data_IF_229810317988
#
_entry.id   IF_229810317988
#
_cell.length_a   1.000
_cell.length_b   1.000
_cell.length_c   1.000
_cell.angle_alpha   90.00
_cell.angle_beta   90.00
_cell.angle_gamma   90.00
#
_symmetry.space_group_name_H-M   'P 1'
#
loop_
_entity.id
_entity.type
_entity.pdbx_description
1 polymer ?
#
# COMPACT_ATOMS: atom_id res chain seq x y z
N UNK A 1 18.41 21.48 43.79
CA UNK A 1 18.70 21.87 42.16
C UNK A 1 18.86 20.08 42.09
N UNK A 2 17.44 19.82 41.67
CA UNK A 2 16.93 18.58 40.90
C UNK A 2 16.92 18.84 39.28
N UNK A 3 17.72 18.00 38.65
CA UNK A 3 17.73 17.65 37.03
C UNK A 3 16.76 17.09 36.82
N UNK A 4 15.81 17.40 36.04
CA UNK A 4 15.01 16.00 35.75
C UNK A 4 15.35 15.71 34.46
N UNK A 5 15.95 14.42 34.25
CA UNK A 5 16.42 13.46 32.91
C UNK A 5 14.96 13.45 31.79
N UNK A 6 15.04 14.51 30.57
CA UNK A 6 14.25 14.08 30.19
C UNK A 6 14.46 12.95 29.11
N UNK A 7 12.90 11.98 28.94
CA UNK A 7 13.13 11.09 28.52
C UNK A 7 13.50 10.96 26.93
N UNK A 8 14.13 9.70 26.36
CA UNK A 8 14.25 9.98 24.86
C UNK A 8 12.84 9.72 24.07
N UNK A 9 12.74 10.74 23.62
CA UNK A 9 11.30 10.67 22.61
C UNK A 9 11.68 9.70 21.59
N UNK A 10 10.46 8.54 21.56
CA UNK A 10 10.36 7.60 20.93
C UNK A 10 10.70 8.06 19.63
N UNK A 11 11.46 6.98 18.98
CA UNK A 11 10.76 6.01 17.39
C UNK A 11 10.04 6.95 16.76
N UNK A 12 10.22 7.79 15.91
CA UNK A 12 10.46 8.86 14.74
C UNK A 12 9.00 8.42 13.80
N UNK A 13 7.93 8.23 14.44
CA UNK A 13 6.61 8.27 14.37
C UNK A 13 5.77 9.58 14.15
N UNK A 14 6.69 10.42 13.26
CA UNK A 14 6.30 12.24 13.70
C UNK A 14 6.60 12.81 11.81
N UNK A 15 6.73 11.90 10.89
CA UNK A 15 6.71 12.44 9.72
C UNK A 15 5.90 11.26 8.87
N UNK A 16 5.08 11.27 8.68
CA UNK A 16 4.37 11.10 7.18
C UNK A 16 2.86 11.13 7.28
N UNK A 17 2.26 12.45 7.85
CA UNK A 17 0.72 12.88 7.08
C UNK A 17 1.25 13.11 5.72
N UNK A 18 2.38 12.59 5.34
CA UNK A 18 2.37 12.99 3.75
C UNK A 18 1.55 12.12 3.11
N UNK A 19 1.49 12.85 2.03
CA UNK A 19 0.39 12.59 0.31
C UNK A 19 0.34 10.71 0.24
N UNK A 20 -0.61 10.52 0.42
CA UNK A 20 -1.23 8.84 0.27
C UNK A 20 -0.10 7.99 -1.04
N UNK A 21 0.54 6.87 -0.16
CA UNK A 21 1.62 6.34 -1.32
C UNK A 21 0.73 5.99 -2.61
N UNK A 22 2.16 6.41 -3.34
CA UNK A 22 1.62 6.05 -4.63
C UNK A 22 1.23 4.42 -5.32
N UNK A 23 0.75 4.36 -6.44
CA UNK A 23 -0.41 3.05 -6.37
C UNK A 23 0.63 1.82 -6.21
N UNK A 24 1.57 1.91 -7.08
CA UNK A 24 3.04 1.08 -7.21
C UNK A 24 4.09 0.77 -5.73
N UNK A 25 3.44 2.08 -4.58
CA UNK A 25 3.95 1.62 -3.40
C UNK A 25 2.90 1.26 -2.07
N UNK A 26 1.61 1.80 -2.83
CA UNK A 26 0.22 1.09 -2.06
C UNK A 26 0.01 -0.95 -1.78
N UNK A 27 0.64 -0.93 -3.47
CA UNK A 27 0.48 -2.73 -2.79
C UNK A 27 1.33 -3.70 -2.41
N UNK A 28 2.79 -3.37 -2.39
CA UNK A 28 3.38 -3.77 -1.44
C UNK A 28 3.39 -3.73 -0.31
N UNK A 29 2.80 -2.30 0.05
CA UNK A 29 3.05 -2.21 1.67
C UNK A 29 1.89 -2.43 2.07
N UNK A 30 0.51 -3.07 1.27
CA UNK A 30 -0.45 -4.01 2.00
C UNK A 30 -0.32 -5.32 1.82
N UNK A 31 0.59 -6.08 1.24
CA UNK A 31 0.61 -7.02 1.13
C UNK A 31 1.90 -7.10 2.99
N UNK A 32 2.49 -6.59 3.07
CA UNK A 32 3.40 -6.81 4.08
C UNK A 32 2.75 -6.57 5.39
N UNK A 33 0.91 -6.34 5.51
CA UNK A 33 -0.12 -6.41 6.80
C UNK A 33 -0.61 -7.33 6.36
N UNK A 34 -0.40 -8.21 5.52
CA UNK A 34 -0.69 -9.51 5.09
C UNK A 34 -0.03 -10.67 5.22
N UNK A 35 0.96 -10.34 5.11
CA UNK A 35 1.88 -10.90 5.04
C UNK A 35 1.76 -12.68 6.56
N UNK A 36 0.97 -12.23 7.08
CA UNK A 36 0.47 -12.83 8.41
C UNK A 36 -0.87 -12.93 8.21
N UNK A 37 -1.40 -14.27 7.46
CA UNK A 37 -2.92 -14.37 7.74
C UNK A 37 -3.74 -14.96 8.98
N UNK A 38 -2.53 -15.37 10.02
CA UNK A 38 -2.84 -16.13 10.93
C UNK A 38 -3.23 -14.87 11.77
N UNK A 39 -3.05 -14.09 11.78
CA UNK A 39 -2.70 -13.11 12.71
C UNK A 39 -3.06 -11.44 12.11
N UNK A 40 -3.80 -11.01 11.65
CA UNK A 40 -4.13 -10.05 10.89
C UNK A 40 -4.15 -8.32 11.75
N UNK A 41 -3.02 -8.38 10.84
CA UNK A 41 -2.49 -6.91 11.53
C UNK A 41 -3.58 -5.81 11.85
N UNK A 42 -3.47 -5.01 12.87
CA UNK A 42 -4.48 -4.17 13.26
C UNK A 42 -4.78 -3.14 12.18
N UNK A 43 -3.86 -2.50 11.57
CA UNK A 43 -4.04 -2.10 10.05
C UNK A 43 -5.31 -2.67 9.32
N UNK A 44 -5.01 -4.02 9.26
CA UNK A 44 -6.33 -4.32 8.38
C UNK A 44 -7.86 -4.43 8.73
N UNK A 45 -7.67 -4.66 10.39
CA UNK A 45 -8.90 -5.14 11.25
C UNK A 45 -9.40 -3.80 11.18
N UNK A 46 -8.95 -2.90 11.46
CA UNK A 46 -9.56 -1.21 11.66
C UNK A 46 -9.57 -0.38 9.77
N UNK A 47 -9.37 -1.19 8.78
CA UNK A 47 -9.67 -0.73 7.53
C UNK A 47 -8.96 0.29 7.34
N UNK A 48 -7.63 0.36 7.57
CA UNK A 48 -6.66 1.45 7.33
C UNK A 48 -6.29 1.03 6.01
N UNK A 49 -5.64 -0.58 5.61
CA UNK A 49 -5.36 -0.62 4.73
C UNK A 49 -5.65 -0.70 3.44
N UNK A 50 -7.50 -1.06 3.44
CA UNK A 50 -8.47 -0.73 2.26
C UNK A 50 -8.43 0.88 2.65
N UNK A 51 -8.83 1.61 2.99
CA UNK A 51 -8.57 2.99 3.08
C UNK A 51 -7.59 3.71 2.43
N UNK A 52 -6.10 3.17 2.75
CA UNK A 52 -4.70 2.89 1.91
C UNK A 52 -4.79 3.02 0.73
N UNK A 53 -5.63 1.85 0.05
CA UNK A 53 -5.40 1.13 -1.08
C UNK A 53 -6.63 2.07 -1.87
N UNK A 54 -7.61 2.59 -1.42
CA UNK A 54 -8.65 3.67 -2.32
C UNK A 54 -7.93 4.79 -1.90
N UNK A 55 -7.23 5.25 -1.43
CA UNK A 55 -6.62 6.64 -1.71
C UNK A 55 -5.86 6.77 -2.54
N UNK A 56 -4.40 5.36 -2.94
CA UNK A 56 -3.83 5.66 -3.89
C UNK A 56 -4.41 5.27 -5.49
N UNK A 57 -5.86 4.86 -5.64
CA UNK A 57 -6.43 4.54 -6.56
C UNK A 57 -7.09 5.84 -6.69
N UNK A 58 -7.29 6.56 -6.41
CA UNK A 58 -7.64 8.23 -6.38
C UNK A 58 -6.79 8.69 -7.01
N UNK A 59 -5.57 8.98 -6.49
CA UNK A 59 -4.78 9.23 -6.67
C UNK A 59 -3.81 9.18 -8.16
N UNK A 60 -3.88 8.04 -8.45
CA UNK A 60 -3.96 7.30 -9.81
C UNK A 60 -4.18 8.02 -11.10
N UNK A 61 -5.95 7.89 -10.65
CA UNK A 61 -6.84 8.45 -11.43
C UNK A 61 -6.12 10.08 -11.83
N UNK A 62 -5.78 10.93 -10.79
CA UNK A 62 -4.79 12.43 -11.40
C UNK A 62 -3.87 12.59 -12.05
N UNK A 63 -3.19 11.56 -12.30
CA UNK A 63 -1.71 11.87 -12.73
C UNK A 63 -1.71 11.63 -13.62
N UNK A 64 -0.81 12.42 -14.85
CA UNK A 64 -0.26 12.14 -16.35
C UNK A 64 0.70 11.19 -16.43
N UNK A 65 0.01 10.18 -16.63
CA UNK A 65 1.57 8.84 -16.69
C UNK A 65 1.13 8.93 -18.51
N UNK A 66 2.69 8.76 -18.81
CA UNK A 66 3.43 8.33 -20.21
C UNK A 66 2.20 6.74 -20.76
N UNK A 67 1.55 7.07 -22.07
CA UNK A 67 0.24 6.30 -22.57
C UNK A 67 1.02 4.56 -22.40
N UNK A 68 1.96 3.97 -22.22
CA UNK A 68 2.81 3.18 -22.25
C UNK A 68 2.76 2.38 -20.44
N UNK A 69 3.03 3.59 -20.08
CA UNK A 69 3.31 3.13 -18.40
C UNK A 69 1.81 2.95 -17.99
N UNK A 70 1.00 4.09 -18.23
CA UNK A 70 -0.38 4.16 -18.09
C UNK A 70 -1.34 2.40 -17.97
N UNK A 71 -1.08 1.82 -18.79
CA UNK A 71 -1.75 0.68 -19.41
C UNK A 71 -1.16 -0.49 -18.33
N UNK A 72 -0.13 -0.79 -17.86
CA UNK A 72 0.55 -1.56 -16.85
C UNK A 72 0.02 -0.77 -15.25
N UNK A 73 0.07 0.54 -15.18
CA UNK A 73 -0.73 0.75 -13.77
C UNK A 73 -2.32 0.35 -13.87
N UNK A 74 -3.13 0.66 -14.95
CA UNK A 74 -4.29 0.38 -14.88
C UNK A 74 -4.67 -1.16 -14.17
N UNK A 75 -3.90 -2.46 -14.89
CA UNK A 75 -4.05 -3.69 -14.86
C UNK A 75 -3.32 -3.75 -12.88
N UNK A 76 -3.04 -3.01 -12.60
CA UNK A 76 -2.05 -3.22 -11.70
C UNK A 76 -3.71 -2.37 -10.53
N UNK A 77 -4.40 -1.05 -10.79
CA UNK A 77 -5.21 -0.35 -10.63
C UNK A 77 -6.48 -1.01 -10.14
N UNK A 78 -6.72 -2.31 -11.13
CA UNK A 78 -7.62 -3.08 -11.47
C UNK A 78 -7.49 -4.64 -10.30
N UNK A 79 -6.29 -5.09 -10.14
CA UNK A 79 -5.98 -5.93 -9.05
C UNK A 79 -6.12 -5.36 -7.62
N UNK A 80 -6.11 -4.32 -7.80
CA UNK A 80 -5.93 -3.39 -5.99
C UNK A 80 -7.55 -3.14 -6.10
N UNK A 81 -8.39 -2.55 -7.17
CA UNK A 81 -9.84 -2.63 -6.58
C UNK A 81 -10.25 -4.47 -6.35
N UNK A 82 -10.18 -5.31 -6.99
CA UNK A 82 -10.21 -6.63 -6.84
C UNK A 82 -10.13 -6.43 -5.37
N UNK A 83 -9.13 -6.59 -5.24
CA UNK A 83 -8.51 -6.92 -3.04
C UNK A 83 -9.51 -5.87 -2.75
N UNK A 84 -9.42 -4.47 -2.69
CA UNK A 84 -10.32 -3.86 -1.88
C UNK A 84 -11.88 -4.52 -1.59
N UNK A 85 -12.56 -4.84 -2.86
CA UNK A 85 -13.61 -5.81 -2.57
C UNK A 85 -13.44 -7.17 -1.78
N UNK A 86 -12.62 -8.34 -1.60
CA UNK A 86 -12.01 -8.89 -0.94
C UNK A 86 -11.96 -8.50 0.45
N UNK A 87 -11.39 -7.22 0.71
CA UNK A 87 -11.19 -6.75 1.72
C UNK A 87 -12.21 -6.48 2.85
N UNK A 88 -13.47 -5.61 2.03
CA UNK A 88 -14.54 -5.65 2.26
C UNK A 88 -15.84 -6.71 2.75
N UNK A 89 -14.98 -7.71 2.03
CA UNK A 89 -16.12 -9.34 2.03
C UNK A 89 -14.86 -9.87 3.45
N UNK A 90 -14.09 -8.94 4.17
CA UNK A 90 -13.14 -9.80 5.09
C UNK A 90 -12.83 -11.44 4.08
N UNK A 91 -12.36 -11.66 3.20
CA UNK A 91 -11.73 -12.67 2.38
C UNK A 91 -10.58 -12.17 2.33
N UNK A 92 -9.43 -12.26 3.41
CA UNK A 92 -7.79 -12.00 3.68
C UNK A 92 -7.35 -12.76 2.68
N UNK A 93 -7.41 -13.55 2.48
CA UNK A 93 -6.58 -14.63 1.36
C UNK A 93 -6.63 -14.20 0.06
N UNK A 94 -8.08 -14.04 -0.61
CA UNK A 94 -8.49 -13.35 -1.93
C UNK A 94 -7.63 -12.18 -2.14
N UNK A 95 -7.99 -11.64 -0.54
CA UNK A 95 -7.26 -9.80 -1.24
C UNK A 95 -6.04 -10.15 -1.06
N UNK A 96 -5.04 -11.10 -0.53
CA UNK A 96 -3.93 -11.03 -0.35
C UNK A 96 -3.61 -11.77 -1.95
N UNK A 97 -3.95 -12.94 -2.67
CA UNK A 97 -3.63 -13.15 -3.52
C UNK A 97 -3.97 -11.85 -4.78
N UNK A 98 -5.01 -10.94 -4.81
CA UNK A 98 -5.35 -10.20 -5.74
C UNK A 98 -3.84 -9.15 -5.51
N UNK A 99 -3.62 -8.75 -4.42
CA UNK A 99 -2.65 -7.82 -4.24
C UNK A 99 -1.26 -8.54 -4.72
N UNK A 100 -1.16 -9.69 -4.44
CA UNK A 100 0.35 -10.42 -4.84
C UNK A 100 0.38 -10.29 -6.66
N UNK A 101 -0.61 -11.02 -7.20
CA UNK A 101 -0.62 -10.54 -8.50
C UNK A 101 -0.72 -8.63 -9.02
N UNK A 102 -1.11 -7.71 -7.89
CA UNK A 102 -0.90 -6.63 -8.76
C UNK A 102 0.48 -6.40 -8.68
N UNK A 103 1.18 -6.73 -7.50
CA UNK A 103 2.80 -6.32 -7.03
C UNK A 103 3.49 -7.43 -8.09
N UNK A 104 3.13 -8.17 -8.88
CA UNK A 104 3.92 -8.92 -9.68
C UNK A 104 3.56 -8.44 -11.09
N UNK A 105 2.50 -7.96 -10.88
CA UNK A 105 2.52 -6.63 -12.77
C UNK A 105 3.41 -5.69 -12.74
N UNK A 106 3.64 -5.00 -11.15
CA UNK A 106 4.12 -3.50 -11.47
C UNK A 106 5.46 -3.63 -12.54
N UNK A 107 5.41 -2.36 -12.92
CA UNK A 107 6.99 -2.45 -13.89
C UNK A 107 7.84 -2.61 -13.34
N UNK A 108 8.69 -3.42 -13.44
CA UNK A 108 10.17 -3.71 -12.70
C UNK A 108 10.92 -2.29 -13.28
N UNK A 109 12.08 -1.54 -12.60
CA UNK A 109 12.40 -0.92 -12.98
C UNK A 109 13.77 -1.58 -13.94
N UNK A 110 13.35 -1.29 -14.86
CA UNK A 110 14.89 -2.07 -16.10
C UNK A 110 15.70 -0.23 -15.67
N UNK A 111 16.80 -0.71 -14.79
CA UNK A 111 17.51 0.07 -14.93
C UNK A 111 17.96 0.29 -16.54
N UNK A 112 18.16 0.81 -17.20
CA UNK A 112 18.86 1.23 -18.28
C UNK A 112 20.20 0.84 -17.89
N UNK A 113 21.19 -0.07 -18.59
CA UNK A 113 22.85 -0.45 -18.25
C UNK A 113 23.32 0.46 -17.87
N UNK A 114 23.89 -0.20 -17.07
CA UNK A 114 25.94 0.06 -16.51
C UNK A 114 26.74 -0.25 -17.73
#
# INVERSE_FOLDING_TARGET
MTATARPPTGHGAARAAGAPPDLGAAAPAALGYLADLSVPAPAVRDGRVDHMLRSALSAHGGTPTVPGQRGAMDEVAAAVRTACAHLAAAELEDAYLALRAAVDRLPRSVVPGA
#
